data_IF_992673714872
#
_entry.id   IF_992673714872
#
_cell.length_a   1.000
_cell.length_b   1.000
_cell.length_c   1.000
_cell.angle_alpha   90.00
_cell.angle_beta   90.00
_cell.angle_gamma   90.00
#
_symmetry.space_group_name_H-M   'P 1'
#
loop_
_entity.id
_entity.type
_entity.pdbx_description
1 polymer ?
#
# COMPACT_ATOMS: atom_id res chain seq x y z
N UNK A 1 8.08 8.85 19.04
CA UNK A 1 6.69 9.11 18.35
C UNK A 1 5.75 8.08 18.18
N UNK A 2 5.23 7.56 17.35
CA UNK A 2 5.02 6.55 16.85
C UNK A 2 4.03 7.29 15.47
N UNK A 3 4.11 7.15 14.06
CA UNK A 3 3.19 7.24 13.30
C UNK A 3 2.82 5.78 12.41
N UNK A 4 1.49 6.60 12.40
CA UNK A 4 0.83 5.32 11.30
C UNK A 4 0.75 6.08 9.98
N UNK A 5 1.15 5.28 9.11
CA UNK A 5 1.15 5.81 7.90
C UNK A 5 0.57 4.51 7.13
N UNK A 6 -0.82 5.32 6.52
CA UNK A 6 -2.55 4.52 5.79
C UNK A 6 -2.37 4.76 4.25
N UNK A 7 -2.41 4.21 3.72
CA UNK A 7 -2.31 4.56 1.65
C UNK A 7 -3.46 3.90 1.16
N UNK A 8 -4.65 3.94 0.40
CA UNK A 8 -5.64 3.35 0.14
C UNK A 8 -5.26 3.42 -1.44
N UNK A 9 -5.18 1.92 -1.91
CA UNK A 9 -5.47 1.96 -3.40
C UNK A 9 -6.35 1.42 -4.34
N UNK A 10 -7.02 1.90 -5.36
CA UNK A 10 -7.62 1.15 -6.14
C UNK A 10 -7.15 0.49 -7.62
N UNK A 11 -7.54 -0.32 -7.42
CA UNK A 11 -7.19 -1.38 -8.77
C UNK A 11 -7.78 -1.29 -9.84
N UNK A 12 -6.74 -0.90 -11.08
CA UNK A 12 -7.28 -0.80 -12.53
C UNK A 12 -8.40 -2.10 -12.61
N UNK A 13 -9.31 -1.89 -13.22
CA UNK A 13 -10.21 -2.72 -13.59
C UNK A 13 -9.98 -3.96 -14.43
N UNK A 14 -8.62 -3.82 -15.08
CA UNK A 14 -8.22 -4.75 -16.32
C UNK A 14 -6.70 -5.15 -15.70
N UNK A 15 -6.58 -4.95 -14.11
CA UNK A 15 -5.31 -5.17 -13.85
C UNK A 15 -5.11 -6.93 -14.26
N UNK A 16 -3.95 -7.40 -14.24
CA UNK A 16 -3.15 -8.74 -14.21
C UNK A 16 -3.63 -9.32 -12.65
N UNK A 17 -4.36 -10.10 -12.36
CA UNK A 17 -4.46 -10.61 -11.25
C UNK A 17 -3.21 -11.51 -10.45
N UNK A 18 -2.32 -11.42 -11.34
CA UNK A 18 -0.53 -11.87 -10.82
C UNK A 18 -0.02 -10.44 -10.54
N UNK A 19 -0.16 -9.79 -10.98
CA UNK A 19 0.51 -8.48 -10.71
C UNK A 19 -0.24 -7.83 -9.36
N UNK A 20 -1.51 -7.68 -9.38
CA UNK A 20 -1.87 -7.47 -7.96
C UNK A 20 -1.61 -8.34 -7.04
N UNK A 21 -1.12 -9.35 -6.84
CA UNK A 21 -1.01 -10.56 -5.52
C UNK A 21 0.63 -10.51 -5.48
N UNK A 22 1.79 -9.85 -6.53
CA UNK A 22 2.71 -9.33 -6.55
C UNK A 22 2.97 -8.22 -5.49
N UNK A 23 2.16 -7.05 -5.90
CA UNK A 23 2.33 -6.02 -5.15
C UNK A 23 1.25 -6.48 -3.64
N UNK A 24 0.58 -6.80 -3.25
CA UNK A 24 0.07 -7.10 -2.24
C UNK A 24 1.32 -7.78 -1.10
N UNK A 25 2.20 -9.00 -1.74
CA UNK A 25 3.32 -9.70 -1.44
C UNK A 25 3.96 -8.91 -1.10
N UNK A 26 4.50 -7.58 -1.59
CA UNK A 26 5.68 -6.81 -1.90
C UNK A 26 5.47 -5.91 -0.54
N UNK A 27 4.28 -5.31 -0.63
CA UNK A 27 3.55 -4.69 0.45
C UNK A 27 4.35 -5.27 2.30
N UNK A 28 3.76 -6.14 2.16
CA UNK A 28 3.98 -6.84 3.14
C UNK A 28 5.69 -7.31 3.36
N UNK A 29 6.00 -7.92 2.83
CA UNK A 29 7.79 -7.90 2.52
C UNK A 29 8.64 -6.10 2.77
N UNK A 30 7.95 -5.33 2.41
CA UNK A 30 8.45 -3.93 2.97
C UNK A 30 9.34 -3.83 4.18
N UNK A 31 8.77 -4.72 5.41
CA UNK A 31 9.60 -4.48 6.93
C UNK A 31 10.45 -5.21 6.65
N UNK A 32 10.81 -5.72 5.63
CA UNK A 32 12.15 -6.84 5.59
C UNK A 32 13.10 -5.81 5.18
N UNK A 33 13.18 -4.69 4.51
CA UNK A 33 14.03 -3.94 3.62
C UNK A 33 14.46 -2.82 4.12
N UNK A 34 13.09 -2.35 4.89
CA UNK A 34 12.48 -1.32 5.20
C UNK A 34 13.36 -0.86 6.76
N UNK A 35 13.78 -1.02 7.87
CA UNK A 35 13.96 -1.16 9.00
C UNK A 35 13.10 -0.30 10.09
N UNK A 36 12.99 1.11 9.61
CA UNK A 36 11.95 1.98 10.06
C UNK A 36 10.01 1.46 10.17
N UNK A 37 10.00 0.51 8.82
CA UNK A 37 8.24 -0.33 9.28
C UNK A 37 8.31 -1.42 10.39
N UNK A 38 8.01 -0.50 11.73
CA UNK A 38 7.56 -1.69 12.91
C UNK A 38 6.73 -2.62 12.92
N UNK A 39 5.49 -2.31 12.02
CA UNK A 39 4.79 -3.13 12.22
C UNK A 39 3.82 -3.04 10.91
N UNK A 40 3.16 -4.24 10.22
CA UNK A 40 2.52 -3.87 8.80
C UNK A 40 1.38 -4.60 8.69
N UNK A 41 -0.07 -3.79 8.42
CA UNK A 41 -1.22 -4.97 8.44
C UNK A 41 -1.62 -4.55 7.44
N UNK A 42 -2.50 -5.00 6.20
CA UNK A 42 -3.17 -5.06 5.07
C UNK A 42 -4.13 -5.77 5.09
N UNK A 43 -5.06 -5.28 3.95
CA UNK A 43 -6.62 -6.21 3.88
C UNK A 43 -7.31 -5.83 2.63
N UNK A 44 -7.96 -6.60 1.97
CA UNK A 44 -9.10 -5.72 1.06
C UNK A 44 -10.38 -5.17 2.02
N UNK A 45 -10.82 -4.19 1.61
CA UNK A 45 -11.79 -3.31 1.98
C UNK A 45 -13.17 -4.52 1.49
N UNK A 46 -13.71 -4.26 2.87
CA UNK A 46 -15.26 -4.93 3.25
C UNK A 46 -16.39 -4.29 2.84
N UNK A 47 -16.03 -2.94 2.65
CA UNK A 47 -17.23 -1.85 2.80
C UNK A 47 -17.44 -0.72 1.61
N UNK A 48 -18.63 -0.43 1.39
CA UNK A 48 -19.12 0.14 0.42
C UNK A 48 -18.81 1.64 0.17
N UNK A 49 -18.55 2.11 1.47
CA UNK A 49 -18.20 3.67 1.82
C UNK A 49 -16.64 3.67 1.12
N UNK A 50 -16.03 2.76 0.80
CA UNK A 50 -14.75 3.50 0.83
C UNK A 50 -14.06 4.18 -1.19
N UNK A 51 -15.25 4.62 -1.43
CA UNK A 51 -15.11 5.16 -2.48
C UNK A 51 -14.19 4.73 -3.89
N UNK A 52 -14.09 3.47 -3.41
CA UNK A 52 -13.45 2.33 -4.88
C UNK A 52 -11.83 1.98 -4.58
N UNK A 53 -11.54 2.50 -3.20
CA UNK A 53 -9.94 2.14 -2.58
C UNK A 53 -9.66 0.76 -2.03
N UNK A 54 -9.15 0.24 -1.90
CA UNK A 54 -9.40 -0.98 -1.42
C UNK A 54 -8.55 -1.61 -0.45
N UNK A 55 -6.85 -1.18 -0.35
CA UNK A 55 -5.83 -2.03 0.56
C UNK A 55 -4.82 -0.59 1.18
N UNK A 56 -4.21 -0.36 1.86
CA UNK A 56 -3.42 0.10 3.23
C UNK A 56 -1.65 0.00 3.27
N UNK A 57 -0.95 0.78 2.70
CA UNK A 57 0.37 1.03 2.74
C UNK A 57 1.57 1.94 3.36
N UNK A 58 2.79 1.95 3.62
CA UNK A 58 3.82 2.77 4.38
C UNK A 58 4.65 3.90 3.18
N UNK A 59 5.52 4.72 3.56
CA UNK A 59 6.04 5.91 2.57
C UNK A 59 7.61 6.48 3.60
N UNK A 60 8.68 6.04 2.45
CA UNK A 60 9.84 7.24 2.88
C UNK A 60 11.55 6.68 2.45
N UNK A 61 11.14 5.81 2.40
CA UNK A 61 12.48 5.13 1.57
C UNK A 61 12.80 4.50 0.27
N UNK A 62 14.18 4.15 0.03
CA UNK A 62 14.41 4.40 -1.66
C UNK A 62 13.93 2.93 -1.88
N UNK A 63 14.12 1.68 -1.36
CA UNK A 63 13.29 0.62 -1.62
C UNK A 63 11.62 0.68 -1.87
N UNK A 64 11.22 1.23 -1.09
CA UNK A 64 9.45 1.61 -1.08
C UNK A 64 9.37 2.62 -2.57
N UNK A 65 10.36 3.20 -2.97
CA UNK A 65 10.04 4.36 -4.20
C UNK A 65 10.44 3.45 -5.19
N UNK A 66 11.72 2.17 -5.00
CA UNK A 66 11.46 1.55 -6.33
C UNK A 66 10.24 0.54 -6.77
N UNK A 67 9.92 -0.07 -5.49
CA UNK A 67 8.42 -1.02 -5.16
C UNK A 67 7.34 -0.05 -5.96
N UNK A 68 7.38 1.03 -5.46
CA UNK A 68 5.80 2.05 -5.92
C UNK A 68 5.87 1.74 -7.30
N UNK A 69 7.24 2.29 -7.82
CA UNK A 69 7.29 2.67 -9.31
C UNK A 69 6.91 0.93 -10.16
N UNK A 70 7.84 0.35 -9.67
CA UNK A 70 7.59 -0.96 -10.57
C UNK A 70 6.46 -2.22 -10.12
N UNK A 71 6.08 -1.72 -9.21
CA UNK A 71 5.17 -2.76 -9.14
C UNK A 71 2.98 -2.22 -8.52
N UNK A 72 3.07 -0.88 -8.26
CA UNK A 72 2.20 -0.17 -7.29
C UNK A 72 1.36 0.56 -8.55
N UNK A 73 2.84 1.44 -9.37
CA UNK A 73 1.91 2.62 -10.09
C UNK A 73 0.97 1.88 -11.70
N UNK A 74 1.63 0.57 -11.98
CA UNK A 74 1.19 -0.16 -13.32
C UNK A 74 -0.35 -0.54 -12.82
N UNK A 75 -0.56 -0.97 -11.79
CA UNK A 75 -1.65 -1.35 -11.22
C UNK A 75 -3.12 -1.27 -10.64
N UNK A 76 -2.43 0.21 -10.15
CA UNK A 76 -3.58 0.49 -9.33
C UNK A 76 -3.96 2.00 -10.45
N UNK A 77 -5.48 2.63 -10.54
CA UNK A 77 -5.72 3.87 -10.93
C UNK A 77 -6.06 4.87 -9.90
N UNK A 78 -5.51 4.72 -8.96
CA UNK A 78 -5.93 6.06 -7.84
C UNK A 78 -5.13 5.84 -6.43
N UNK A 79 -4.59 6.12 -6.12
CA UNK A 79 -3.95 6.32 -4.67
C UNK A 79 -4.19 7.70 -3.51
N UNK A 80 -4.91 7.57 -2.32
CA UNK A 80 -4.74 8.22 -1.45
C UNK A 80 -4.23 7.61 -0.32
N UNK A 81 -3.30 8.50 0.25
CA UNK A 81 -2.33 8.75 1.57
C UNK A 81 -2.39 9.65 2.42
N UNK A 82 -2.64 9.02 3.90
CA UNK A 82 -2.20 9.68 5.02
C UNK A 82 -1.16 9.02 6.29
N UNK A 83 -0.87 10.08 6.51
CA UNK A 83 0.36 10.07 8.11
C UNK A 83 -0.55 10.68 9.27
N UNK A 84 -0.57 9.93 10.47
CA UNK A 84 -1.11 10.38 11.84
C UNK A 84 -0.40 9.99 12.60
N UNK A 85 -0.72 10.55 14.02
CA UNK A 85 0.15 10.00 15.35
C UNK A 85 -1.29 9.80 15.93
N UNK A 86 -1.58 8.94 16.44
CA UNK A 86 -2.46 8.45 17.61
C UNK A 86 -2.54 9.23 18.61
N UNK A 87 -3.43 9.53 19.15
CA UNK A 87 -3.97 10.55 20.45
C UNK A 87 -3.95 9.53 21.54
#
# INVERSE_FOLDING_TARGET
MTVYHAVLVKIKPDADPTQVEAMLTGFASLKNDIPQVQKFSGGANFSQRAQGFEHDIYIGHQAHIAFRTQKVVPVISDILVFDYEAE
#
